data_IF_431844464047
#
_entry.id   IF_431844464047
#
_cell.length_a   1.000
_cell.length_b   1.000
_cell.length_c   1.000
_cell.angle_alpha   90.00
_cell.angle_beta   90.00
_cell.angle_gamma   90.00
#
_symmetry.space_group_name_H-M   'P 1'
#
loop_
_entity.id
_entity.type
_entity.pdbx_description
1 polymer ?
#
# COMPACT_ATOMS: atom_id res chain seq x y z
N UNK A 1 19.28 -36.72 -21.71
CA UNK A 1 17.79 -36.60 -21.02
C UNK A 1 18.28 -35.93 -19.71
N UNK A 2 18.31 -34.22 -19.38
CA UNK A 2 18.80 -34.32 -18.44
C UNK A 2 17.94 -34.45 -17.14
N UNK A 3 18.73 -34.70 -16.01
CA UNK A 3 17.80 -35.61 -15.14
C UNK A 3 17.07 -34.64 -14.02
N UNK A 4 15.94 -34.84 -14.12
CA UNK A 4 15.28 -34.11 -13.51
C UNK A 4 15.35 -34.25 -11.79
N UNK A 5 15.57 -33.18 -11.20
CA UNK A 5 15.53 -33.00 -9.53
C UNK A 5 14.19 -32.79 -9.21
N UNK A 6 14.24 -33.17 -7.94
CA UNK A 6 12.50 -33.02 -7.09
C UNK A 6 12.87 -31.43 -6.40
N UNK A 7 11.73 -30.63 -6.35
CA UNK A 7 11.89 -29.37 -5.97
C UNK A 7 11.99 -29.34 -4.27
N UNK A 8 12.91 -29.16 -3.09
CA UNK A 8 13.25 -28.88 -2.34
C UNK A 8 12.12 -28.85 -1.84
N UNK A 9 11.59 -30.03 -0.51
CA UNK A 9 10.50 -29.42 -0.01
C UNK A 9 10.18 -28.07 0.84
N UNK A 10 11.47 -27.59 1.39
CA UNK A 10 11.34 -26.35 1.79
C UNK A 10 10.69 -25.47 1.11
N UNK A 11 11.39 -25.15 -0.36
CA UNK A 11 11.33 -24.58 -0.99
C UNK A 11 9.92 -24.12 -1.92
N UNK A 12 9.15 -25.92 -2.09
CA UNK A 12 7.91 -26.22 -2.63
C UNK A 12 6.92 -25.28 -1.53
N UNK A 13 7.25 -25.72 -0.08
CA UNK A 13 6.08 -25.37 0.81
C UNK A 13 6.13 -23.32 0.64
N UNK A 14 7.70 -23.39 0.40
CA UNK A 14 7.43 -21.84 0.35
C UNK A 14 6.79 -21.24 -0.39
N UNK A 15 6.99 -21.77 -1.65
CA UNK A 15 6.61 -20.92 -2.90
C UNK A 15 5.00 -21.26 -2.87
N UNK A 16 4.40 -22.20 -2.30
CA UNK A 16 3.01 -22.66 -2.18
C UNK A 16 2.06 -21.34 -1.11
N UNK A 17 3.49 -21.21 -0.19
CA UNK A 17 2.53 -20.56 1.08
C UNK A 17 2.69 -19.03 0.17
N UNK A 18 3.70 -18.68 -0.18
CA UNK A 18 3.84 -16.89 -0.79
C UNK A 18 2.79 -16.93 -1.74
N UNK A 19 2.22 -17.84 -2.52
CA UNK A 19 1.42 -18.15 -3.32
C UNK A 19 -0.43 -18.12 -3.15
N UNK A 20 -0.74 -18.43 -1.87
CA UNK A 20 -1.66 -18.90 -0.37
C UNK A 20 -2.37 -20.02 -1.68
N UNK A 21 -1.52 -20.81 -2.14
CA UNK A 21 -1.90 -22.05 -3.12
C UNK A 21 -2.48 -21.80 -3.97
N UNK A 22 -2.69 -20.13 -4.92
CA UNK A 22 -3.55 -20.16 -5.33
C UNK A 22 -2.64 -19.55 -7.05
N UNK A 23 -3.51 -20.51 -7.79
CA UNK A 23 -2.56 -19.45 -9.28
C UNK A 23 -2.34 -18.29 -9.58
N UNK A 24 -0.89 -17.46 -9.84
CA UNK A 24 -0.94 -16.81 -9.88
C UNK A 24 -1.54 -15.22 -10.92
N UNK A 25 -1.87 -16.44 -11.94
CA UNK A 25 -2.25 -16.14 -13.43
C UNK A 25 -4.09 -15.56 -12.61
N UNK A 26 -4.56 -16.83 -12.59
CA UNK A 26 -6.31 -16.80 -12.68
C UNK A 26 -6.81 -16.42 -11.20
N UNK A 27 -5.94 -16.49 -10.31
CA UNK A 27 -6.43 -16.25 -8.87
C UNK A 27 -7.33 -17.09 -8.35
N UNK A 28 -7.93 -18.07 -8.86
CA UNK A 28 -9.25 -18.80 -8.61
C UNK A 28 -8.71 -19.91 -7.08
N UNK A 29 -9.09 -19.92 -6.15
CA UNK A 29 -9.12 -20.73 -5.05
C UNK A 29 -9.73 -21.85 -5.29
N UNK A 30 -8.64 -22.61 -4.43
CA UNK A 30 -9.19 -24.70 -4.57
C UNK A 30 -9.51 -25.26 -5.95
N UNK A 31 -8.38 -24.41 -6.80
CA UNK A 31 -8.12 -25.31 -8.07
C UNK A 31 -6.46 -26.08 -7.75
N UNK A 32 -6.52 -27.19 -8.50
CA UNK A 32 -5.31 -28.40 -8.89
C UNK A 32 -4.41 -27.51 -8.98
N UNK A 33 -3.31 -27.17 -8.52
CA UNK A 33 -1.73 -26.53 -8.58
C UNK A 33 -0.97 -26.99 -8.83
N UNK A 34 -0.12 -26.51 -9.80
CA UNK A 34 1.25 -27.39 -9.55
C UNK A 34 2.60 -26.13 -9.85
N UNK A 35 4.12 -26.40 -9.62
CA UNK A 35 4.91 -25.44 -8.84
C UNK A 35 5.24 -25.44 -10.68
N UNK A 36 5.62 -24.38 -11.49
CA UNK A 36 6.51 -24.03 -12.76
C UNK A 36 7.33 -23.58 -12.56
N UNK A 37 8.91 -23.94 -13.02
CA UNK A 37 9.93 -23.43 -13.49
C UNK A 37 10.10 -22.06 -14.75
N UNK A 38 10.20 -21.06 -14.47
CA UNK A 38 9.80 -19.65 -15.54
C UNK A 38 10.95 -19.82 -16.33
N UNK A 39 12.11 -20.48 -16.26
CA UNK A 39 13.33 -20.69 -17.28
C UNK A 39 13.12 -21.66 -17.91
N UNK A 40 11.84 -22.70 -17.69
CA UNK A 40 11.99 -24.19 -18.42
C UNK A 40 13.25 -24.90 -17.85
N UNK A 41 14.06 -24.65 -16.92
CA UNK A 41 15.25 -24.95 -16.51
C UNK A 41 14.61 -26.14 -14.83
N UNK A 42 14.09 -27.06 -14.71
CA UNK A 42 13.55 -27.89 -13.66
C UNK A 42 14.78 -27.82 -13.03
N UNK A 43 15.92 -27.84 -12.86
CA UNK A 43 17.02 -28.02 -11.88
C UNK A 43 17.32 -26.77 -11.08
N UNK A 44 16.74 -25.87 -12.24
CA UNK A 44 16.55 -24.34 -11.24
C UNK A 44 15.28 -24.17 -10.40
N UNK A 45 15.85 -24.17 -9.16
CA UNK A 45 15.03 -23.98 -7.73
C UNK A 45 14.67 -22.75 -7.24
N UNK A 46 15.75 -22.06 -7.54
CA UNK A 46 14.97 -20.60 -7.42
C UNK A 46 13.90 -20.20 -6.64
N UNK A 47 13.57 -19.32 -5.88
CA UNK A 47 12.38 -19.19 -5.27
C UNK A 47 11.96 -18.31 -6.76
N UNK A 48 12.46 -17.17 -7.32
CA UNK A 48 12.87 -16.71 -8.15
C UNK A 48 12.40 -17.02 -9.64
N UNK A 49 12.78 -18.27 -9.46
CA UNK A 49 12.53 -19.21 -11.16
C UNK A 49 10.84 -19.99 -10.65
N UNK A 50 10.16 -19.83 -9.90
CA UNK A 50 8.85 -20.84 -9.65
C UNK A 50 8.23 -19.72 -9.59
N UNK A 51 6.45 -20.73 -9.90
CA UNK A 51 5.70 -19.86 -9.99
C UNK A 51 4.22 -20.80 -9.65
N UNK A 52 3.22 -20.99 -8.79
CA UNK A 52 2.08 -21.80 -8.85
C UNK A 52 1.65 -21.11 -9.77
N UNK A 53 0.72 -22.66 -11.09
CA UNK A 53 0.09 -22.43 -11.55
C UNK A 53 -1.18 -23.41 -11.55
N UNK A 54 -2.38 -23.28 -11.64
CA UNK A 54 -3.13 -24.06 -11.35
C UNK A 54 -3.16 -24.86 -12.55
N UNK A 55 -3.98 -25.88 -13.26
CA UNK A 55 -3.36 -27.09 -14.33
C UNK A 55 -3.62 -26.64 -15.55
N UNK A 56 -5.05 -26.03 -16.02
CA UNK A 56 -5.25 -25.07 -16.98
C UNK A 56 -4.26 -24.15 -17.15
N UNK A 57 -3.96 -22.91 -16.37
CA UNK A 57 -2.97 -21.84 -17.10
C UNK A 57 -1.80 -22.33 -17.21
N UNK A 58 -1.59 -23.90 -16.59
CA UNK A 58 -0.05 -24.43 -16.93
C UNK A 58 -0.24 -25.16 -18.19
N UNK A 59 -1.16 -25.63 -18.90
CA UNK A 59 -1.04 -25.93 -19.99
C UNK A 59 -0.64 -24.84 -21.10
N UNK A 60 -1.51 -23.68 -20.73
CA UNK A 60 -1.26 -22.51 -21.70
C UNK A 60 -0.20 -21.92 -21.56
N UNK A 61 0.99 -22.28 -20.74
CA UNK A 61 2.20 -22.34 -20.89
C UNK A 61 3.25 -23.55 -22.13
N UNK A 62 1.92 -24.64 -22.27
CA UNK A 62 2.22 -25.47 -22.96
C UNK A 62 2.35 -25.38 -24.54
N UNK A 63 1.54 -25.10 -25.40
CA UNK A 63 0.72 -24.66 -26.59
C UNK A 63 1.95 -24.22 -27.40
N UNK A 64 2.03 -24.82 -28.29
CA UNK A 64 3.07 -24.93 -29.43
C UNK A 64 2.17 -23.98 -30.92
N UNK A 65 2.41 -23.55 -31.63
CA UNK A 65 1.67 -23.45 -32.45
C UNK A 65 0.36 -22.09 -31.96
N UNK A 66 -0.41 -21.34 -33.01
CA UNK A 66 -1.77 -20.51 -32.85
C UNK A 66 -1.58 -19.08 -32.94
N UNK A 67 -2.42 -18.65 -32.81
CA UNK A 67 -2.69 -16.98 -33.41
C UNK A 67 -2.91 -15.96 -31.87
N UNK A 68 -3.50 -16.89 -31.15
CA UNK A 68 -2.93 -16.21 -29.94
C UNK A 68 -2.11 -16.05 -29.40
N UNK A 69 -2.02 -14.85 -28.26
CA UNK A 69 -0.68 -14.76 -27.51
C UNK A 69 -0.81 -15.57 -26.30
N UNK A 70 0.51 -16.32 -25.73
CA UNK A 70 0.51 -17.85 -25.35
C UNK A 70 1.04 -16.93 -24.07
N UNK A 71 0.32 -17.65 -22.73
CA UNK A 71 1.29 -17.71 -21.29
C UNK A 71 3.03 -17.49 -21.55
N UNK A 72 3.60 -16.50 -21.66
CA UNK A 72 5.12 -16.74 -21.40
C UNK A 72 5.69 -15.99 -19.89
N UNK A 73 6.88 -16.79 -19.76
CA UNK A 73 7.15 -16.76 -18.25
C UNK A 73 7.71 -15.66 -18.04
N UNK A 74 7.72 -14.32 -18.72
CA UNK A 74 7.57 -13.05 -18.54
C UNK A 74 6.39 -12.59 -17.75
N UNK A 75 5.07 -12.83 -18.25
CA UNK A 75 4.20 -12.71 -18.09
C UNK A 75 3.70 -13.04 -16.72
N UNK A 76 4.37 -14.17 -16.43
CA UNK A 76 3.86 -14.96 -15.63
C UNK A 76 4.68 -14.71 -14.13
N UNK A 77 5.90 -13.97 -14.52
CA UNK A 77 6.32 -13.41 -13.33
C UNK A 77 5.90 -12.39 -12.82
N UNK A 78 5.10 -11.19 -14.02
CA UNK A 78 4.94 -10.23 -13.61
C UNK A 78 3.55 -10.80 -12.35
N UNK A 79 2.39 -11.73 -13.05
CA UNK A 79 1.37 -11.82 -12.04
C UNK A 79 1.73 -12.49 -10.72
N UNK A 80 2.91 -13.48 -10.72
CA UNK A 80 3.35 -13.80 -9.48
C UNK A 80 3.49 -12.74 -8.68
N UNK A 81 4.72 -11.63 -8.95
CA UNK A 81 5.00 -10.76 -8.68
C UNK A 81 3.98 -10.22 -8.02
N UNK A 82 2.89 -9.55 -8.38
CA UNK A 82 1.91 -9.25 -7.98
C UNK A 82 0.63 -9.74 -6.67
N UNK A 83 0.82 -11.44 -7.06
CA UNK A 83 0.02 -11.85 -6.10
C UNK A 83 0.78 -11.78 -4.75
N UNK A 84 2.39 -11.68 -5.03
CA UNK A 84 3.16 -12.04 -3.66
C UNK A 84 3.09 -10.83 -2.74
N UNK A 85 3.14 -9.86 -3.69
CA UNK A 85 2.96 -8.27 -2.98
C UNK A 85 1.52 -8.34 -2.08
N UNK A 86 0.74 -8.73 -2.77
CA UNK A 86 -1.06 -8.96 -1.89
C UNK A 86 -0.73 -9.78 -0.94
N UNK A 87 -0.44 -11.03 -0.75
CA UNK A 87 -0.33 -11.65 -0.01
C UNK A 87 0.85 -11.30 1.45
N UNK A 88 1.81 -10.74 1.19
CA UNK A 88 2.68 -9.88 1.80
C UNK A 88 2.03 -9.38 3.05
N UNK A 89 1.40 -8.70 1.92
CA UNK A 89 0.41 -7.31 3.27
C UNK A 89 -0.88 -8.19 3.76
N UNK A 90 -1.28 -8.81 3.18
CA UNK A 90 -2.38 -10.04 4.36
C UNK A 90 -1.36 -10.39 5.77
N UNK A 91 0.12 -11.18 5.08
CA UNK A 91 0.33 -12.14 6.13
C UNK A 91 1.11 -11.18 6.91
N UNK A 92 1.62 -9.80 6.53
CA UNK A 92 2.23 -9.06 8.18
C UNK A 92 1.06 -8.51 8.25
N UNK A 93 -0.12 -8.46 8.55
CA UNK A 93 -1.28 -8.33 9.61
C UNK A 93 -1.22 -9.23 10.57
N UNK A 94 -1.21 -10.64 9.78
CA UNK A 94 -1.53 -12.04 10.56
C UNK A 94 -0.49 -12.39 11.62
N UNK A 95 0.60 -12.22 11.00
CA UNK A 95 2.06 -13.06 11.75
C UNK A 95 2.80 -11.53 12.25
N UNK A 96 3.00 -11.58 13.61
CA UNK A 96 3.76 -10.29 14.08
C UNK A 96 5.56 -11.28 13.29
N UNK A 97 6.11 -10.13 13.27
CA UNK A 97 7.31 -10.28 12.76
C UNK A 97 7.67 -11.50 11.61
N UNK A 98 6.61 -11.14 10.32
CA UNK A 98 6.55 -11.50 9.85
C UNK A 98 8.14 -11.28 8.32
N UNK A 99 8.12 -10.60 8.35
CA UNK A 99 9.74 -9.92 7.60
C UNK A 99 10.95 -10.78 8.63
N UNK A 100 11.17 -11.09 9.51
CA UNK A 100 12.56 -11.66 10.36
C UNK A 100 12.01 -13.14 9.68
N UNK A 101 10.81 -13.45 9.86
CA UNK A 101 10.87 -15.06 9.55
C UNK A 101 11.19 -15.22 7.52
N UNK A 102 10.22 -14.33 7.18
CA UNK A 102 10.92 -14.68 6.09
C UNK A 102 12.09 -14.69 5.50
N UNK A 103 13.16 -13.42 6.28
CA UNK A 103 14.60 -13.07 6.50
C UNK A 103 15.28 -14.59 6.96
N UNK A 104 14.98 -14.69 7.64
CA UNK A 104 15.42 -16.07 8.14
C UNK A 104 15.23 -17.31 7.33
N UNK A 105 14.78 -17.81 6.62
CA UNK A 105 14.13 -18.86 5.45
C UNK A 105 15.07 -18.32 4.84
N UNK A 106 15.18 -16.83 3.90
CA UNK A 106 15.84 -16.77 2.39
C UNK A 106 17.47 -16.57 2.62
N UNK A 107 17.72 -16.05 4.42
CA UNK A 107 19.38 -15.70 4.84
C UNK A 107 20.03 -17.60 4.95
N UNK A 108 19.20 -18.39 5.65
CA UNK A 108 19.66 -19.78 5.70
C UNK A 108 20.30 -20.32 4.57
N UNK A 109 19.76 -19.95 3.16
CA UNK A 109 20.15 -19.91 2.03
C UNK A 109 20.95 -19.27 0.82
N UNK A 110 21.15 -18.19 1.42
CA UNK A 110 22.28 -17.12 1.22
C UNK A 110 23.47 -17.42 0.70
N UNK A 111 23.84 -18.21 1.09
CA UNK A 111 25.30 -18.69 1.11
C UNK A 111 25.62 -18.98 0.14
N UNK A 112 24.94 -18.86 -1.10
CA UNK A 112 25.41 -19.28 -2.62
C UNK A 112 23.86 -18.35 -3.52
N UNK A 113 24.59 -17.46 -3.70
CA UNK A 113 23.74 -16.18 -5.27
C UNK A 113 23.31 -15.27 -4.28
N UNK A 114 23.95 -13.95 -5.44
CA UNK A 114 23.79 -12.65 -4.96
C UNK A 114 22.39 -11.82 -4.71
N UNK A 115 23.46 -10.54 -4.09
CA UNK A 115 22.38 -9.39 -3.89
C UNK A 115 21.06 -8.85 -4.89
N UNK A 116 19.93 -8.65 -3.95
CA UNK A 116 18.68 -8.06 -4.60
C UNK A 116 18.93 -5.91 -4.69
N UNK A 117 19.10 -5.76 -5.21
CA UNK A 117 19.94 -4.21 -5.45
C UNK A 117 18.92 -3.24 -5.93
N UNK A 118 18.61 -2.33 -5.16
CA UNK A 118 17.62 -1.03 -5.23
C UNK A 118 18.43 -0.45 -6.96
N UNK A 119 17.66 0.11 -8.23
CA UNK A 119 17.89 0.24 -9.11
C UNK A 119 18.93 1.61 -8.58
N UNK A 120 20.36 2.05 -9.01
CA UNK A 120 21.29 2.92 -8.53
C UNK A 120 20.99 4.72 -9.22
N UNK A 121 19.63 4.71 -10.05
CA UNK A 121 19.62 5.90 -10.00
C UNK A 121 18.32 6.39 -8.93
N UNK A 122 17.91 5.97 -7.95
CA UNK A 122 16.78 6.20 -6.76
C UNK A 122 17.99 6.40 -5.60
N UNK A 123 18.94 6.11 -5.75
CA UNK A 123 20.10 6.54 -4.07
C UNK A 123 20.61 7.77 -4.57
N UNK A 124 21.57 7.99 -5.86
CA UNK A 124 21.43 9.23 -5.63
C UNK A 124 20.87 10.74 -5.02
N UNK A 125 20.03 10.58 -5.91
CA UNK A 125 18.74 11.13 -5.61
C UNK A 125 17.85 11.38 -4.10
N UNK A 126 17.95 10.55 -3.58
CA UNK A 126 18.08 10.11 -2.07
C UNK A 126 19.06 10.40 -1.45
N UNK A 127 20.42 11.05 -1.37
CA UNK A 127 21.50 11.08 -1.30
C UNK A 127 21.53 12.68 -1.20
N UNK A 128 21.17 13.16 -2.09
CA UNK A 128 20.96 14.38 -3.02
C UNK A 128 19.59 15.50 -1.84
N UNK A 129 18.61 14.59 -1.92
CA UNK A 129 17.61 15.39 -1.07
C UNK A 129 17.94 15.23 0.77
N UNK A 130 18.33 14.15 0.86
CA UNK A 130 18.76 13.70 2.34
C UNK A 130 19.72 14.90 2.57
N UNK A 131 20.85 15.30 1.93
CA UNK A 131 21.49 16.66 1.89
C UNK A 131 20.92 17.63 2.17
N UNK A 132 20.48 18.04 1.21
CA UNK A 132 19.44 19.52 1.12
C UNK A 132 18.92 19.54 1.99
N UNK A 133 18.18 17.71 2.72
CA UNK A 133 17.29 18.58 4.29
C UNK A 133 17.77 18.73 5.49
N UNK A 134 18.87 18.25 5.59
CA UNK A 134 20.54 18.37 6.25
C UNK A 134 20.69 19.94 6.26
N UNK A 135 21.11 20.60 5.28
CA UNK A 135 21.39 22.03 5.02
C UNK A 135 20.28 22.94 5.32
N UNK A 136 18.75 22.74 4.87
CA UNK A 136 17.86 23.32 5.16
C UNK A 136 16.97 23.27 6.79
N UNK A 137 17.57 22.14 7.52
CA UNK A 137 17.03 21.78 8.62
C UNK A 137 16.03 21.03 8.75
N UNK A 138 15.53 20.92 7.46
CA UNK A 138 13.72 20.14 7.31
C UNK A 138 13.84 18.91 7.88
N UNK A 139 13.58 18.89 9.19
CA UNK A 139 14.08 17.42 9.76
C UNK A 139 13.07 16.49 9.66
N UNK A 140 11.84 16.79 9.93
CA UNK A 140 10.82 15.99 9.22
C UNK A 140 10.80 15.78 7.84
N UNK A 141 11.01 16.24 6.40
CA UNK A 141 11.12 15.38 5.45
C UNK A 141 12.81 14.48 5.81
N UNK A 142 13.62 15.15 6.38
CA UNK A 142 15.01 14.43 6.51
C UNK A 142 14.59 12.87 7.07
N UNK A 143 13.74 12.81 8.70
CA UNK A 143 13.55 11.61 9.16
C UNK A 143 12.48 10.68 8.21
N UNK A 144 11.92 11.34 7.35
CA UNK A 144 11.35 10.70 5.81
C UNK A 144 12.04 9.77 5.38
N UNK A 145 12.85 10.61 4.82
CA UNK A 145 13.91 10.25 3.28
C UNK A 145 14.33 8.82 4.47
N UNK A 146 15.62 9.03 5.65
CA UNK A 146 15.95 8.25 6.46
C UNK A 146 14.88 6.55 6.42
N UNK A 147 13.86 6.76 6.79
CA UNK A 147 12.48 5.58 6.70
C UNK A 147 12.97 5.10 5.60
N UNK A 148 12.49 6.04 4.40
CA UNK A 148 12.48 5.53 2.91
C UNK A 148 13.86 4.21 2.76
N UNK A 149 14.68 4.55 3.30
CA UNK A 149 16.15 3.82 3.03
C UNK A 149 16.33 2.89 4.29
N UNK A 150 15.47 2.37 4.95
CA UNK A 150 15.37 1.73 6.41
C UNK A 150 16.31 1.82 7.25
N UNK A 151 16.70 3.22 7.35
CA UNK A 151 18.06 4.01 8.54
C UNK A 151 16.88 4.27 9.52
N UNK A 152 16.39 3.27 10.64
CA UNK A 152 15.42 3.77 11.62
C UNK A 152 16.02 4.73 12.33
N UNK A 153 17.47 4.13 13.04
CA UNK A 153 18.00 5.30 14.39
C UNK A 153 17.81 6.61 13.75
N UNK A 154 18.34 7.15 12.38
CA UNK A 154 18.73 8.41 12.18
C UNK A 154 17.81 9.35 11.50
N UNK A 155 16.39 8.38 10.98
CA UNK A 155 15.01 8.69 10.97
C UNK A 155 14.14 8.94 12.56
N UNK A 156 14.32 8.19 13.50
CA UNK A 156 14.68 8.67 15.08
C UNK A 156 15.19 9.91 15.62
N UNK A 157 16.30 9.67 15.48
CA UNK A 157 17.11 10.84 16.04
C UNK A 157 16.44 12.26 15.07
N UNK A 158 16.35 12.03 14.07
CA UNK A 158 15.90 13.21 12.87
C UNK A 158 14.36 13.86 13.74
N UNK A 159 13.55 12.81 13.95
CA UNK A 159 12.00 12.94 14.29
C UNK A 159 12.00 13.39 15.59
N UNK A 160 12.75 13.25 16.81
CA UNK A 160 13.13 14.03 17.69
C UNK A 160 13.52 15.44 17.42
N UNK A 161 14.71 15.72 16.68
CA UNK A 161 15.10 16.94 17.27
C UNK A 161 13.98 17.82 16.37
N UNK A 162 13.24 17.39 15.25
CA UNK A 162 12.01 18.52 14.68
C UNK A 162 10.42 18.37 15.67
N UNK A 163 10.54 17.73 16.43
CA UNK A 163 9.75 17.66 17.92
C UNK A 163 10.05 18.79 18.46
N UNK A 164 11.50 18.73 19.21
CA UNK A 164 11.86 19.62 19.91
C UNK A 164 11.97 21.05 19.07
N UNK A 165 12.22 21.25 18.13
CA UNK A 165 12.01 22.81 17.57
C UNK A 165 10.95 22.89 17.13
N UNK A 166 9.60 22.23 17.17
CA UNK A 166 8.37 22.23 16.56
C UNK A 166 7.48 23.18 17.66
N UNK A 167 7.17 24.34 17.10
CA UNK A 167 6.32 25.22 18.32
C UNK A 167 4.76 24.81 18.27
N UNK A 168 4.66 24.04 17.05
CA UNK A 168 2.83 24.09 16.78
C UNK A 168 2.26 22.06 17.14
N UNK A 169 1.33 22.09 17.95
CA UNK A 169 0.73 20.92 18.43
C UNK A 169 -0.09 19.97 17.09
N UNK A 170 0.63 20.90 16.02
CA UNK A 170 -0.10 19.95 14.78
C UNK A 170 1.16 19.42 14.53
N UNK A 171 2.26 20.14 13.66
CA UNK A 171 3.45 19.23 13.58
C UNK A 171 4.04 17.88 14.63
N UNK A 172 3.51 18.34 15.88
CA UNK A 172 4.18 17.24 16.70
C UNK A 172 3.08 15.88 16.50
N UNK A 173 1.91 16.32 16.37
CA UNK A 173 1.37 14.94 16.36
C UNK A 173 1.56 14.11 15.01
N UNK A 174 2.66 15.13 13.66
CA UNK A 174 2.56 14.51 12.32
C UNK A 174 3.73 13.59 12.50
N UNK A 175 4.35 13.95 14.02
CA UNK A 175 6.00 13.27 14.39
C UNK A 175 5.24 12.01 15.14
N UNK A 176 4.81 12.43 16.15
CA UNK A 176 4.44 10.42 16.82
C UNK A 176 3.82 9.87 16.14
N UNK A 177 3.03 9.94 15.09
CA UNK A 177 2.69 9.11 14.08
C UNK A 177 3.76 8.72 13.33
N UNK A 178 4.82 9.24 12.91
CA UNK A 178 6.38 9.08 11.97
C UNK A 178 6.75 8.14 13.38
N UNK A 179 7.10 8.34 15.25
CA UNK A 179 7.74 7.56 15.51
C UNK A 179 7.34 5.82 15.66
N UNK A 180 6.04 5.87 15.34
CA UNK A 180 5.06 4.87 15.73
C UNK A 180 5.76 3.99 14.37
N UNK A 181 5.45 4.54 13.04
CA UNK A 181 6.00 3.67 11.93
C UNK A 181 7.67 3.44 12.41
N UNK A 182 8.29 4.27 12.92
CA UNK A 182 9.91 3.83 13.25
C UNK A 182 9.81 2.76 13.98
N UNK A 183 9.72 3.37 15.25
CA UNK A 183 10.01 2.16 16.21
C UNK A 183 8.87 1.34 16.87
N UNK A 184 8.23 1.46 16.17
CA UNK A 184 6.86 0.50 17.35
C UNK A 184 6.18 1.34 17.95
N UNK A 185 4.83 0.53 18.56
CA UNK A 185 4.37 0.92 19.66
C UNK A 185 4.78 1.14 21.25
N UNK A 186 5.70 -0.23 21.45
CA UNK A 186 6.21 -0.41 22.60
C UNK A 186 7.69 0.36 23.13
N UNK A 187 8.46 1.02 22.36
CA UNK A 187 9.03 2.04 22.24
C UNK A 187 8.96 3.58 21.88
N UNK A 188 8.12 4.36 22.24
CA UNK A 188 7.76 5.53 21.90
C UNK A 188 7.61 5.77 23.55
N UNK A 189 8.25 7.22 24.13
CA UNK A 189 8.34 7.46 25.06
C UNK A 189 7.25 8.03 25.63
N UNK A 190 6.66 7.08 26.98
CA UNK A 190 5.44 7.99 27.60
C UNK A 190 4.70 9.18 27.49
N UNK A 191 5.44 10.37 27.79
CA UNK A 191 5.44 12.12 27.90
C UNK A 191 4.56 12.03 26.46
N UNK A 192 5.31 11.35 25.12
CA UNK A 192 5.12 12.06 23.62
C UNK A 192 3.23 11.15 23.77
N UNK A 193 3.02 9.73 24.08
CA UNK A 193 2.05 9.44 24.17
C UNK A 193 0.57 9.69 25.06
N UNK A 194 1.01 10.59 25.91
CA UNK A 194 0.06 11.35 26.73
C UNK A 194 0.11 12.46 26.29
N UNK A 195 1.12 13.38 25.81
CA UNK A 195 0.70 14.44 25.08
C UNK A 195 -0.11 14.76 23.57
N UNK A 196 0.44 13.50 22.81
CA UNK A 196 -0.49 13.11 21.53
C UNK A 196 -1.99 12.90 21.72
N UNK A 197 -2.10 11.88 23.32
CA UNK A 197 -3.56 11.54 23.82
C UNK A 197 -4.51 12.95 24.52
N UNK A 198 -3.57 13.54 24.77
CA UNK A 198 -4.26 15.33 25.14
C UNK A 198 -4.64 16.00 24.31
N UNK A 199 -3.42 16.25 22.97
CA UNK A 199 -4.29 16.96 21.85
C UNK A 199 -5.03 16.99 21.11
N UNK A 200 -5.07 15.24 20.41
CA UNK A 200 -6.50 14.50 20.40
C UNK A 200 -8.03 15.00 21.01
N UNK A 201 -7.26 14.67 22.12
CA UNK A 201 -9.05 15.05 23.09
C UNK A 201 -9.29 16.69 23.14
N UNK A 202 -8.12 17.37 23.33
CA UNK A 202 -8.49 18.69 23.31
C UNK A 202 -8.90 19.12 22.03
N UNK A 203 -8.66 18.59 20.80
CA UNK A 203 -9.07 19.35 19.38
C UNK A 203 -10.66 18.22 18.99
N UNK A 204 -10.96 17.20 19.91
CA UNK A 204 -11.81 16.47 19.81
C UNK A 204 -11.64 15.45 18.66
N UNK A 205 -10.51 15.28 17.88
CA UNK A 205 -10.32 14.46 16.98
C UNK A 205 -9.82 12.73 17.26
N UNK A 206 -11.27 12.25 17.42
CA UNK A 206 -11.74 11.07 18.02
C UNK A 206 -11.33 9.96 16.97
N UNK A 207 -11.33 10.11 15.98
CA UNK A 207 -10.65 9.86 14.79
C UNK A 207 -8.90 9.20 14.85
N UNK A 208 -8.40 9.91 14.93
CA UNK A 208 -6.82 9.71 15.10
C UNK A 208 -6.75 9.33 16.72
N UNK A 209 -7.29 9.92 17.61
CA UNK A 209 -7.33 9.23 18.89
C UNK A 209 -7.32 7.43 18.78
N UNK A 210 -8.88 7.06 18.00
CA UNK A 210 -8.76 5.92 17.95
C UNK A 210 -7.93 4.59 17.14
N UNK A 211 -7.15 5.80 16.36
CA UNK A 211 -5.92 4.83 15.31
C UNK A 211 -4.79 4.60 16.70
N UNK A 212 -4.65 5.68 17.53
CA UNK A 212 -3.39 5.85 17.92
C UNK A 212 -3.69 4.77 18.99
N UNK A 213 -4.76 4.13 20.22
CA UNK A 213 -4.60 3.73 20.82
C UNK A 213 -4.85 2.24 20.07
N UNK A 214 -5.47 1.92 18.86
CA UNK A 214 -5.33 0.11 18.06
C UNK A 214 -4.10 0.28 18.07
N UNK A 215 -2.99 1.15 17.55
CA UNK A 215 -1.35 1.05 17.23
C UNK A 215 -0.53 0.98 18.37
N UNK A 216 -1.25 1.28 19.75
CA UNK A 216 -0.75 0.87 20.67
C UNK A 216 -1.59 -0.78 21.58
N UNK A 217 -2.11 -0.84 20.74
CA UNK A 217 -2.45 -2.32 20.88
C UNK A 217 -3.69 -2.39 21.88
N UNK A 218 -4.07 -1.32 22.27
CA UNK A 218 -5.30 -1.12 23.15
C UNK A 218 -7.04 -0.80 22.05
N UNK A 219 -6.93 -2.40 21.56
CA UNK A 219 -8.40 -2.59 20.91
C UNK A 219 -9.56 -1.65 21.62
N UNK A 220 -9.64 -2.09 22.81
CA UNK A 220 -10.77 -1.60 23.58
C UNK A 220 -11.02 0.26 23.27
N UNK A 221 -9.65 1.30 23.82
CA UNK A 221 -10.34 1.81 24.21
C UNK A 221 -10.47 2.70 22.43
N UNK A 222 -8.87 2.22 20.97
CA UNK A 222 -9.38 2.11 20.23
C UNK A 222 -10.72 2.02 19.64
N UNK A 223 -12.24 1.14 19.91
CA UNK A 223 -13.00 0.83 19.93
C UNK A 223 -13.93 1.73 20.08
N UNK A 224 -13.77 2.50 21.62
CA UNK A 224 -14.41 3.38 22.17
C UNK A 224 -14.40 5.00 20.97
N UNK A 225 -13.46 4.95 21.07
CA UNK A 225 -13.27 6.49 20.18
C UNK A 225 -13.04 6.52 18.78
N UNK A 226 -13.50 5.01 18.43
CA UNK A 226 -14.18 5.13 16.50
C UNK A 226 -15.92 5.22 16.72
N UNK A 227 -16.47 4.82 17.71
CA UNK A 227 -17.81 4.92 18.07
C UNK A 227 -18.17 6.41 18.34
N UNK A 228 -17.19 7.24 19.40
CA UNK A 228 -17.55 8.62 19.35
C UNK A 228 -17.54 9.22 18.03
N UNK A 229 -16.31 9.01 17.25
CA UNK A 229 -15.82 9.68 16.01
C UNK A 229 -17.05 9.12 15.05
N UNK A 230 -17.54 8.20 14.73
CA UNK A 230 -18.46 7.44 14.27
C UNK A 230 -19.99 8.52 14.27
N UNK A 231 -19.97 8.48 15.34
CA UNK A 231 -21.66 9.09 15.96
C UNK A 231 -21.62 10.50 15.62
N UNK A 232 -20.27 11.64 15.66
CA UNK A 232 -20.26 12.62 15.65
C UNK A 232 -20.44 12.76 14.06
N UNK A 233 -19.47 12.01 13.61
CA UNK A 233 -20.41 12.18 11.69
C UNK A 233 -21.34 11.83 11.74
N UNK A 234 -21.83 10.88 11.80
CA UNK A 234 -23.29 10.57 12.01
C UNK A 234 -24.08 12.01 11.78
N UNK A 235 -24.01 12.53 13.48
CA UNK A 235 -25.20 14.00 13.71
C UNK A 235 -24.78 15.07 12.89
N UNK A 236 -23.37 15.17 12.39
CA UNK A 236 -23.47 16.23 11.48
C UNK A 236 -23.70 15.71 9.61
N UNK A 237 -23.90 14.67 9.59
CA UNK A 237 -24.36 14.09 8.30
C UNK A 237 -22.77 14.03 7.31
N UNK A 238 -22.23 13.99 7.98
CA UNK A 238 -20.98 13.34 7.18
C UNK A 238 -20.69 12.07 7.00
N UNK A 239 -21.81 11.28 6.25
CA UNK A 239 -21.67 10.24 5.84
C UNK A 239 -20.14 9.37 5.30
N UNK A 240 -19.61 10.02 4.49
CA UNK A 240 -18.11 9.17 3.89
C UNK A 240 -17.34 9.08 5.38
N UNK A 241 -17.32 9.87 6.35
CA UNK A 241 -16.17 9.96 7.06
C UNK A 241 -17.15 8.62 8.47
N UNK A 242 -17.99 8.44 8.51
CA UNK A 242 -19.15 7.66 9.57
C UNK A 242 -18.61 6.52 8.55
N UNK A 243 -18.81 6.19 7.49
CA UNK A 243 -18.89 5.16 6.52
C UNK A 243 -17.17 4.59 6.68
N UNK A 244 -16.72 5.71 6.43
CA UNK A 244 -15.01 5.07 6.42
C UNK A 244 -14.55 4.90 7.87
N UNK A 245 -14.71 5.53 8.93
CA UNK A 245 -14.45 5.00 9.96
C UNK A 245 -14.98 3.67 10.78
N UNK A 246 -16.30 3.49 10.11
CA UNK A 246 -17.05 2.10 10.57
C UNK A 246 -16.27 1.05 9.97
N UNK A 247 -15.89 1.40 8.54
CA UNK A 247 -14.62 0.55 8.10
C UNK A 247 -13.76 0.16 8.72
N UNK A 248 -13.15 0.76 9.17
CA UNK A 248 -11.47 0.69 9.64
C UNK A 248 -11.85 0.14 11.20
N UNK A 249 -12.92 0.31 11.70
CA UNK A 249 -13.20 -0.54 13.46
C UNK A 249 -13.61 -1.86 13.20
N UNK A 250 -13.88 -2.44 11.95
CA UNK A 250 -14.39 -3.62 11.36
C UNK A 250 -15.53 -3.94 10.42
N UNK A 251 -16.36 -2.96 11.04
CA UNK A 251 -17.78 -3.13 10.83
C UNK A 251 -18.10 -3.13 9.04
N UNK A 252 -17.60 -3.48 8.07
CA UNK A 252 -17.69 -3.54 6.78
C UNK A 252 -18.94 -3.55 6.11
N UNK A 253 -20.53 -4.18 6.40
CA UNK A 253 -21.60 -4.30 6.30
C UNK A 253 -22.22 -3.23 6.50
N UNK A 254 -22.06 -2.16 7.18
CA UNK A 254 -22.56 -0.92 7.88
C UNK A 254 -21.88 0.00 7.40
N UNK A 255 -20.58 0.36 6.92
CA UNK A 255 -19.87 0.94 6.26
C UNK A 255 -20.31 1.06 5.25
N UNK A 256 -20.69 0.17 4.30
CA UNK A 256 -21.35 0.46 2.83
C UNK A 256 -22.54 1.36 2.79
N UNK A 257 -23.32 1.11 3.83
CA UNK A 257 -25.14 1.71 3.20
C UNK A 257 -24.59 3.31 3.99
N UNK A 258 -24.11 3.65 4.48
CA UNK A 258 -22.85 5.36 5.03
C UNK A 258 -22.05 6.03 3.67
N UNK A 259 -21.26 4.82 3.01
CA UNK A 259 -20.33 4.92 1.90
C UNK A 259 -21.48 5.27 0.58
N UNK A 260 -22.73 4.38 0.08
CA UNK A 260 -23.26 4.34 -0.46
C UNK A 260 -24.34 5.81 -0.71
N UNK A 261 -24.60 6.17 0.94
CA UNK A 261 -25.26 7.36 1.05
C UNK A 261 -24.34 8.52 0.57
N UNK A 262 -23.18 8.38 1.14
CA UNK A 262 -22.01 9.66 0.42
C UNK A 262 -21.97 9.65 -0.86
N UNK A 263 -22.03 8.48 -1.30
CA UNK A 263 -22.10 8.31 -2.52
C UNK A 263 -23.01 9.30 -3.83
N UNK A 264 -24.42 9.35 -3.39
CA UNK A 264 -25.38 9.75 -3.73
C UNK A 264 -25.17 10.98 -3.79
N UNK A 265 -24.65 11.89 -2.43
CA UNK A 265 -24.61 12.73 -2.44
C UNK A 265 -23.59 14.11 -2.96
N UNK A 266 -22.34 13.06 -3.49
CA UNK A 266 -21.67 13.89 -3.83
C UNK A 266 -21.86 14.19 -5.30
N UNK A 267 -22.43 13.02 -6.01
CA UNK A 267 -23.19 12.89 -7.31
C UNK A 267 -23.62 13.70 -7.80
N UNK A 268 -24.65 13.95 -7.03
CA UNK A 268 -25.76 15.37 -6.80
C UNK A 268 -24.87 16.79 -6.71
N UNK A 269 -23.82 16.81 -5.68
CA UNK A 269 -23.23 18.10 -5.98
C UNK A 269 -22.16 18.41 -7.18
N UNK A 270 -21.73 17.21 -8.14
CA UNK A 270 -21.22 17.04 -8.76
C UNK A 270 -19.23 17.03 -8.09
N UNK A 271 -19.05 16.63 -7.01
CA UNK A 271 -18.26 16.17 -6.45
C UNK A 271 -16.98 15.31 -6.77
N UNK A 272 -15.84 15.59 -7.97
CA UNK A 272 -15.68 14.39 -8.54
C UNK A 272 -14.66 13.81 -7.68
N UNK A 273 -13.85 14.46 -6.76
CA UNK A 273 -12.58 14.16 -5.46
C UNK A 273 -13.80 12.71 -4.87
N UNK A 274 -14.48 13.57 -4.17
CA UNK A 274 -15.30 12.78 -2.84
C UNK A 274 -15.88 11.41 -3.89
N UNK A 275 -16.48 11.80 -4.84
CA UNK A 275 -17.38 10.79 -5.47
C UNK A 275 -16.05 9.37 -6.14
N UNK A 276 -15.05 9.58 -6.41
CA UNK A 276 -13.38 8.49 -6.48
C UNK A 276 -13.59 7.76 -5.36
N UNK A 277 -13.73 8.60 -4.38
CA UNK A 277 -12.72 7.91 -3.45
C UNK A 277 -14.40 7.09 -2.65
N UNK A 278 -15.89 7.47 -2.99
CA UNK A 278 -16.76 6.61 -2.08
C UNK A 278 -16.84 5.44 -2.94
N UNK A 279 -16.07 5.68 -4.57
CA UNK A 279 -15.97 4.34 -5.28
C UNK A 279 -15.16 2.88 -5.00
N UNK A 280 -14.38 4.08 -4.21
CA UNK A 280 -13.09 3.34 -3.97
C UNK A 280 -13.20 2.43 -2.68
N UNK A 281 -14.00 3.00 -1.91
CA UNK A 281 -14.03 2.50 -0.52
C UNK A 281 -14.77 1.43 -0.64
N UNK A 282 -15.57 1.49 -1.61
CA UNK A 282 -17.26 0.63 -2.01
C UNK A 282 -16.24 -0.84 -2.71
N UNK A 283 -15.53 -0.36 -3.54
CA UNK A 283 -14.67 -1.47 -4.12
C UNK A 283 -15.63 -1.45 -5.49
N UNK A 284 -16.05 -0.44 -6.08
CA UNK A 284 -16.76 -0.52 -7.69
C UNK A 284 -16.17 -0.26 -8.16
N UNK A 285 -15.44 -0.97 -8.87
CA UNK A 285 -14.30 -0.48 -9.42
C UNK A 285 -14.44 -0.27 -10.96
N UNK A 286 -15.56 -1.04 -11.61
CA UNK A 286 -16.03 -0.93 -12.68
C UNK A 286 -16.85 0.23 -13.34
N UNK A 287 -17.87 0.77 -12.15
CA UNK A 287 -18.78 1.90 -11.89
C UNK A 287 -17.72 3.10 -11.60
N UNK A 288 -16.62 2.82 -11.18
CA UNK A 288 -15.55 4.04 -11.19
C UNK A 288 -14.74 4.15 -12.56
N UNK A 289 -14.71 3.09 -13.11
CA UNK A 289 -13.99 3.80 -14.54
C UNK A 289 -15.22 4.14 -15.71
N UNK A 290 -15.96 3.61 -15.41
CA UNK A 290 -17.58 4.10 -15.96
C UNK A 290 -17.58 5.55 -16.03
N UNK A 291 -17.85 6.46 -15.03
CA UNK A 291 -18.18 7.42 -14.17
C UNK A 291 -16.19 7.89 -14.49
N UNK A 292 -15.36 7.89 -14.23
CA UNK A 292 -13.89 8.45 -14.89
C UNK A 292 -13.85 8.82 -16.29
N UNK A 293 -14.48 7.77 -17.40
CA UNK A 293 -14.54 7.87 -19.02
C UNK A 293 -15.73 9.20 -19.31
N UNK A 294 -16.80 8.59 -18.51
CA UNK A 294 -17.87 10.00 -19.00
C UNK A 294 -17.27 11.83 -18.23
N UNK A 295 -16.35 11.59 -16.88
CA UNK A 295 -15.99 12.81 -16.83
C UNK A 295 -14.75 13.33 -17.71
N UNK A 296 -14.06 12.40 -17.97
CA UNK A 296 -12.77 12.38 -18.85
C UNK A 296 -13.25 13.01 -20.77
N UNK A 297 -13.92 12.43 -20.44
CA UNK A 297 -14.71 12.76 -22.33
C UNK A 297 -15.63 14.13 -22.27
N UNK A 298 -16.27 14.53 -21.28
CA UNK A 298 -16.81 16.05 -21.00
C UNK A 298 -16.19 16.89 -20.94
N UNK A 299 -16.48 18.21 -21.16
CA UNK A 299 -15.95 19.46 -21.44
C UNK A 299 -15.02 20.10 -19.90
N UNK A 300 -16.37 19.44 -18.64
CA UNK A 300 -15.79 19.80 -17.14
C UNK A 300 -14.49 19.38 -16.84
N UNK A 301 -13.84 18.25 -17.66
CA UNK A 301 -12.33 17.56 -17.07
C UNK A 301 -11.62 18.81 -17.25
N UNK A 302 -11.83 20.06 -17.71
CA UNK A 302 -10.56 21.47 -17.90
C UNK A 302 -10.91 22.12 -16.56
N UNK A 303 -12.14 21.78 -15.52
CA UNK A 303 -12.11 22.49 -14.47
C UNK A 303 -12.10 21.81 -13.20
N UNK A 304 -11.84 20.99 -13.92
CA UNK A 304 -11.78 20.19 -12.21
C UNK A 304 -9.98 20.09 -11.98
N UNK A 305 -9.53 20.19 -10.45
CA UNK A 305 -8.46 20.02 -10.21
C UNK A 305 -7.23 19.25 -10.45
N UNK A 306 -5.87 19.75 -11.33
CA UNK A 306 -4.67 18.90 -11.91
C UNK A 306 -4.87 17.55 -10.70
N UNK A 307 -4.74 17.35 -9.72
CA UNK A 307 -4.60 16.39 -8.98
C UNK A 307 -5.50 15.18 -8.98
N UNK A 308 -7.04 16.04 -9.10
CA UNK A 308 -8.46 14.77 -9.38
C UNK A 308 -7.92 14.27 -11.32
N UNK A 309 -7.69 15.38 -11.93
CA UNK A 309 -7.29 14.29 -13.16
C UNK A 309 -6.60 13.76 -13.62
N UNK A 310 -5.60 14.14 -12.41
CA UNK A 310 -4.36 13.02 -12.41
C UNK A 310 -4.86 11.23 -12.57
N UNK A 311 -5.89 10.97 -11.26
CA UNK A 311 -6.28 10.41 -10.49
C UNK A 311 -7.51 9.69 -11.84
N UNK A 312 -8.08 10.37 -12.52
CA UNK A 312 -9.01 10.13 -13.22
C UNK A 312 -8.37 9.00 -14.77
N UNK A 313 -6.64 10.02 -15.27
CA UNK A 313 -6.72 9.86 -16.52
C UNK A 313 -5.85 8.31 -15.62
N UNK A 314 -5.26 8.03 -14.73
CA UNK A 314 -5.00 7.06 -13.82
C UNK A 314 -5.66 5.50 -14.39
N UNK A 315 -7.47 6.09 -13.79
CA UNK A 315 -8.00 5.14 -13.81
C UNK A 315 -8.54 4.62 -14.93
N UNK A 316 -8.58 5.38 -16.44
CA UNK A 316 -9.32 5.43 -17.16
C UNK A 316 -8.21 4.69 -18.11
N UNK A 317 -6.91 4.36 -17.40
CA UNK A 317 -5.44 4.11 -18.06
C UNK A 317 -4.66 4.99 -19.40
N UNK A 318 -4.83 6.16 -19.02
CA UNK A 318 -4.76 7.27 -20.31
C UNK A 318 -2.86 7.82 -19.69
N UNK A 319 -2.13 6.92 -19.98
CA UNK A 319 -1.01 7.35 -19.20
C UNK A 319 0.26 8.08 -20.28
N UNK A 320 -0.46 8.38 -21.09
CA UNK A 320 0.59 9.90 -21.50
C UNK A 320 -0.18 11.17 -21.21
N UNK A 321 -1.25 11.25 -20.90
CA UNK A 321 -1.98 12.35 -20.52
C UNK A 321 -1.41 12.59 -18.60
N UNK A 322 -1.32 11.55 -18.32
CA UNK A 322 -0.78 11.11 -16.57
C UNK A 322 0.56 11.85 -17.10
N UNK A 323 1.62 11.23 -17.68
CA UNK A 323 2.86 11.93 -17.87
C UNK A 323 3.08 13.42 -18.23
N UNK A 324 2.25 13.96 -19.29
CA UNK A 324 1.85 15.10 -19.22
C UNK A 324 1.36 16.28 -18.50
N UNK A 325 0.59 15.92 -17.38
CA UNK A 325 -0.09 16.20 -16.19
C UNK A 325 1.33 16.68 -15.02
N UNK A 326 1.85 15.44 -14.77
CA UNK A 326 3.22 15.37 -13.76
C UNK A 326 4.33 16.21 -14.44
N UNK A 327 4.54 16.37 -15.42
CA UNK A 327 5.33 17.43 -16.29
C UNK A 327 5.05 18.46 -15.92
N UNK A 328 3.77 18.91 -15.86
CA UNK A 328 3.11 20.41 -15.61
C UNK A 328 3.23 20.68 -14.26
N UNK A 329 3.06 19.73 -13.58
CA UNK A 329 2.87 20.17 -11.86
C UNK A 329 4.55 20.16 -11.45
N UNK A 330 5.25 19.41 -12.26
CA UNK A 330 6.66 19.67 -12.01
C UNK A 330 6.98 21.14 -12.27
N UNK A 331 6.85 21.33 -13.18
CA UNK A 331 7.45 23.01 -13.47
C UNK A 331 6.33 24.19 -12.61
N UNK A 332 4.97 23.55 -12.23
CA UNK A 332 4.36 25.09 -11.59
C UNK A 332 5.33 24.58 -10.05
N UNK A 333 5.43 23.45 -9.35
CA UNK A 333 6.52 23.22 -8.11
C UNK A 333 8.03 24.32 -7.92
N UNK A 334 8.71 24.26 -9.27
CA UNK A 334 9.80 25.62 -9.66
C UNK A 334 9.46 26.71 -9.63
N UNK A 335 8.07 27.01 -9.57
CA UNK A 335 8.26 28.99 -10.02
C UNK A 335 7.65 29.05 -8.77
N UNK A 336 7.08 28.93 -7.61
CA UNK A 336 7.18 28.95 -6.11
C UNK A 336 8.10 28.50 -5.53
#
# INVERSE_FOLDING_TARGET
MQKHTQIPKDIANLTLFLSDRTCCVCRVPGRAIQIHHLDGNNNNHELDNLAVLCLHCHDETQIKGGFGRKLNSELIKLYRNELYIDNKKRLKKIIPNFNNLFKKITLRKKKKTSNFQLKMQDTEFIHKTIDLCYEKEDWALLAYQYKWINQKELGYKYAKKYIEESINNEEWIKVVKMQFDFLGSENIEPEFLEKAVNIYLKNKDFSQLARLYRDLGNPELGTIYYNRSIEIDIRKRNWFSAGFYLKESGNFGRAKVFLKRALKEFLKKGDVHWTIRCYEELEMFEELRNFAEDIVNSEKIKEINPSVRLDLMRIVGNEEEVKKLLKNMRVSMKRK
#
